data_IF_125104338800
#
_entry.id   IF_125104338800
#
_cell.length_a   1.000
_cell.length_b   1.000
_cell.length_c   1.000
_cell.angle_alpha   90.00
_cell.angle_beta   90.00
_cell.angle_gamma   90.00
#
_symmetry.space_group_name_H-M   'P 1'
#
loop_
_entity.id
_entity.type
_entity.pdbx_description
1 polymer ?
#
# COMPACT_ATOMS: atom_id res chain seq x y z
N UNK A 1 -33.52 -0.49 -33.23
CA UNK A 1 -33.56 -1.13 -32.09
C UNK A 1 -31.86 -1.78 -31.67
N UNK A 2 -31.90 -1.87 -30.46
CA UNK A 2 -30.17 -1.42 -30.09
C UNK A 2 -29.39 -1.96 -29.71
N UNK A 3 -28.10 -1.54 -30.44
CA UNK A 3 -26.57 -1.73 -30.19
C UNK A 3 -26.74 -2.24 -28.54
N UNK A 4 -26.23 -3.26 -28.53
CA UNK A 4 -26.22 -3.87 -27.15
C UNK A 4 -25.17 -3.42 -26.76
N UNK A 5 -25.31 -2.81 -25.36
CA UNK A 5 -23.91 -2.12 -24.61
C UNK A 5 -22.46 -2.97 -24.49
N UNK A 6 -21.45 -2.97 -24.71
CA UNK A 6 -20.47 -3.66 -24.81
C UNK A 6 -20.26 -3.97 -23.31
N UNK A 7 -20.12 -4.86 -22.39
CA UNK A 7 -19.66 -5.23 -21.24
C UNK A 7 -18.21 -5.30 -21.51
N UNK A 8 -17.69 -3.83 -20.93
CA UNK A 8 -16.22 -4.32 -20.47
C UNK A 8 -15.63 -5.35 -19.54
N UNK A 9 -16.19 -6.43 -19.72
CA UNK A 9 -15.88 -7.85 -18.26
C UNK A 9 -14.62 -8.22 -18.81
N UNK A 10 -13.48 -7.91 -18.80
CA UNK A 10 -12.10 -7.74 -18.68
C UNK A 10 -10.97 -6.77 -17.92
N UNK A 11 -11.62 -6.09 -16.81
CA UNK A 11 -10.68 -5.79 -15.91
C UNK A 11 -10.55 -6.88 -15.39
N UNK A 12 -8.85 -7.36 -15.52
CA UNK A 12 -8.76 -8.91 -15.09
C UNK A 12 -8.43 -8.12 -13.80
N UNK A 13 -8.79 -9.00 -13.05
CA UNK A 13 -9.27 -8.97 -11.30
C UNK A 13 -8.05 -9.48 -11.17
N UNK A 14 -6.48 -9.07 -11.18
CA UNK A 14 -5.51 -10.07 -10.31
C UNK A 14 -6.24 -9.38 -8.55
N UNK A 15 -6.03 -10.45 -7.88
CA UNK A 15 -6.90 -10.00 -6.28
C UNK A 15 -5.47 -9.02 -5.20
N UNK A 16 -5.22 -8.20 -5.23
CA UNK A 16 -4.22 -7.08 -4.85
C UNK A 16 -4.27 -8.53 -3.37
N UNK A 17 -3.10 -8.59 -2.78
CA UNK A 17 -2.40 -9.00 -1.63
C UNK A 17 -2.87 -8.26 -0.77
N UNK A 18 -3.82 -8.62 -0.03
CA UNK A 18 -4.31 -7.78 1.27
C UNK A 18 -5.74 -7.41 1.17
N UNK A 19 -6.26 -6.97 1.54
CA UNK A 19 -8.30 -6.51 1.97
C UNK A 19 -8.23 -5.25 1.59
N UNK A 20 -7.02 -4.46 1.42
CA UNK A 20 -6.85 -2.95 1.25
C UNK A 20 -7.37 -2.92 -0.60
N UNK A 21 -7.94 -1.88 -0.93
CA UNK A 21 -8.18 -1.21 -2.02
C UNK A 21 -7.76 -0.04 -2.53
N UNK A 22 -7.86 0.83 -1.10
CA UNK A 22 -7.78 2.27 -0.89
C UNK A 22 -6.24 2.68 -1.20
N UNK A 23 -5.17 1.76 -1.89
CA UNK A 23 -3.65 1.89 -1.84
C UNK A 23 -3.70 3.26 -2.86
N UNK A 24 -2.87 4.41 -2.66
CA UNK A 24 -2.63 5.26 -3.45
C UNK A 24 -1.48 5.95 -3.82
N UNK A 25 -0.79 6.49 -4.50
CA UNK A 25 0.57 7.43 -4.88
C UNK A 25 0.71 8.28 -5.82
N UNK A 26 1.05 8.92 -5.94
CA UNK A 26 1.84 10.64 -6.35
C UNK A 26 3.69 10.57 -6.18
N UNK A 27 3.55 12.16 -7.28
CA UNK A 27 4.91 12.41 -6.83
C UNK A 27 5.55 13.12 -5.78
N UNK A 28 4.60 13.28 -4.61
CA UNK A 28 5.30 13.57 -3.72
C UNK A 28 5.03 12.64 -2.59
N UNK A 29 4.21 12.02 -2.78
CA UNK A 29 3.65 10.74 -1.53
C UNK A 29 3.10 9.37 -1.88
N UNK A 30 3.04 8.56 -0.91
CA UNK A 30 2.49 7.31 -0.94
C UNK A 30 1.96 6.98 -0.17
N UNK A 31 0.89 5.92 0.05
CA UNK A 31 0.34 5.21 1.12
C UNK A 31 0.85 3.75 1.30
N UNK A 32 1.45 3.70 2.57
CA UNK A 32 1.10 1.93 3.06
C UNK A 32 0.23 1.39 4.00
N UNK A 33 -0.18 0.44 3.45
CA UNK A 33 -0.99 -0.36 4.45
C UNK A 33 -1.09 -2.15 5.14
N UNK A 34 -1.15 -1.88 6.51
CA UNK A 34 -1.14 -3.24 6.47
C UNK A 34 -1.96 -4.61 5.65
N UNK A 35 -1.95 -5.34 5.80
CA UNK A 35 -2.38 -6.93 5.37
C UNK A 35 -4.18 -6.89 5.41
N UNK A 36 -3.99 -6.46 6.30
CA UNK A 36 -5.82 -6.47 7.09
C UNK A 36 -6.34 -5.52 6.53
N UNK A 37 -5.77 -4.57 6.13
CA UNK A 37 -6.64 -3.26 5.36
C UNK A 37 -6.99 -2.27 6.85
N UNK A 38 -7.00 -2.63 7.94
CA UNK A 38 -7.41 -1.46 9.16
C UNK A 38 -6.85 -0.45 9.18
N UNK A 39 -5.08 -0.67 8.78
CA UNK A 39 -4.09 0.54 9.01
C UNK A 39 -3.44 0.83 8.24
N UNK A 40 -3.39 2.44 7.46
CA UNK A 40 -3.07 3.36 6.60
C UNK A 40 -1.74 4.17 7.44
N UNK A 41 -0.74 3.79 6.50
CA UNK A 41 0.29 5.42 6.63
C UNK A 41 0.07 5.37 5.42
N UNK A 42 0.59 7.51 5.44
CA UNK A 42 1.10 8.53 4.54
C UNK A 42 2.36 8.53 4.41
N UNK A 43 3.15 8.73 3.78
CA UNK A 43 4.59 9.44 3.88
C UNK A 43 4.90 10.12 2.25
N UNK A 44 6.07 10.87 2.85
CA UNK A 44 6.54 11.46 1.12
C UNK A 44 7.72 10.49 0.24
N UNK A 45 7.32 10.44 -0.92
CA UNK A 45 8.06 10.26 -2.12
C UNK A 45 9.48 10.93 -2.52
N UNK A 46 9.48 11.80 -1.83
CA UNK A 46 11.02 12.79 -2.01
C UNK A 46 11.27 13.47 -0.97
N UNK A 47 12.48 14.04 -0.99
CA UNK A 47 12.88 15.41 -0.07
C UNK A 47 13.18 15.19 1.24
N UNK A 48 13.42 16.12 1.84
CA UNK A 48 14.14 15.37 3.20
C UNK A 48 13.62 14.72 4.14
N UNK A 49 12.22 14.46 3.80
CA UNK A 49 11.71 13.64 4.90
C UNK A 49 11.72 12.08 4.38
N UNK A 50 12.38 11.66 3.16
CA UNK A 50 12.72 10.20 3.25
C UNK A 50 14.10 9.81 3.09
N UNK A 51 14.85 9.22 3.92
CA UNK A 51 16.19 9.56 4.58
C UNK A 51 16.65 8.36 3.23
N UNK A 52 16.34 7.31 2.83
CA UNK A 52 16.79 5.96 2.43
C UNK A 52 15.83 5.14 1.50
N UNK A 53 16.03 4.39 0.44
CA UNK A 53 15.54 3.75 0.11
C UNK A 53 16.79 2.31 -0.38
N UNK A 54 16.55 0.51 0.60
CA UNK A 54 17.04 -0.06 0.02
C UNK A 54 16.57 -1.25 0.54
N UNK A 55 17.93 -2.25 0.05
CA UNK A 55 17.55 -3.84 -0.20
C UNK A 55 17.96 -4.30 0.99
N UNK A 56 17.49 -5.08 2.22
CA UNK A 56 17.44 -6.37 2.81
C UNK A 56 17.24 -7.20 2.54
N UNK A 57 18.52 -8.29 3.09
CA UNK A 57 18.60 -9.35 3.40
C UNK A 57 18.71 -9.88 4.64
N UNK A 58 18.75 -9.23 5.78
CA UNK A 58 18.55 -10.08 7.11
C UNK A 58 17.63 -11.12 7.27
N UNK A 59 17.74 -11.91 8.04
CA UNK A 59 17.01 -12.92 8.33
C UNK A 59 15.35 -12.30 8.65
N UNK A 60 15.45 -10.95 9.58
CA UNK A 60 13.88 -10.69 9.71
C UNK A 60 13.16 -10.10 8.96
N UNK A 61 13.75 -9.75 8.05
CA UNK A 61 13.17 -8.72 7.10
C UNK A 61 12.56 -9.83 6.10
N UNK A 62 13.44 -10.84 5.73
CA UNK A 62 13.40 -12.71 4.77
C UNK A 62 11.95 -12.99 5.59
N UNK A 63 11.91 -13.06 6.68
CA UNK A 63 10.54 -13.66 7.77
C UNK A 63 9.27 -12.68 7.36
N UNK A 64 9.42 -11.69 7.67
CA UNK A 64 8.43 -10.77 7.71
C UNK A 64 7.73 -10.49 6.22
N UNK A 65 8.67 -10.80 4.81
CA UNK A 65 8.11 -10.56 3.52
C UNK A 65 7.85 -11.94 2.80
N UNK A 66 8.48 -13.35 3.89
CA UNK A 66 8.57 -14.43 2.88
C UNK A 66 9.24 -14.55 1.67
N UNK A 67 9.68 -13.59 1.51
CA UNK A 67 11.26 -13.42 0.01
C UNK A 67 12.55 -13.53 0.44
N UNK A 68 13.06 -13.69 -0.49
CA UNK A 68 14.84 -13.63 -0.61
C UNK A 68 15.56 -12.06 -0.02
N UNK A 69 14.65 -10.87 -0.14
CA UNK A 69 14.64 -10.04 0.14
C UNK A 69 14.20 -8.82 0.71
N UNK A 70 13.66 -7.65 0.93
CA UNK A 70 13.02 -6.70 1.42
C UNK A 70 13.48 -5.32 0.41
N UNK A 71 12.18 -4.72 -0.02
CA UNK A 71 12.37 -3.00 -0.30
C UNK A 71 12.32 -2.59 0.57
N UNK A 72 12.42 -1.98 1.62
CA UNK A 72 12.68 -1.22 2.49
C UNK A 72 13.32 0.67 2.28
N UNK A 73 12.25 1.18 2.91
CA UNK A 73 12.87 2.45 3.49
C UNK A 73 12.85 3.25 4.31
N UNK A 74 13.48 4.39 5.25
CA UNK A 74 13.06 5.22 6.24
C UNK A 74 12.96 6.40 5.82
N UNK A 75 12.07 6.65 6.82
CA UNK A 75 11.44 7.72 6.75
C UNK A 75 11.60 8.50 8.37
N UNK A 76 11.60 9.94 8.11
CA UNK A 76 11.72 10.36 9.47
C UNK A 76 10.43 10.60 10.21
N UNK A 77 10.43 10.62 11.38
CA UNK A 77 9.03 10.36 12.05
C UNK A 77 8.62 11.90 12.30
N UNK A 78 9.04 12.98 11.96
CA UNK A 78 8.39 14.45 11.53
C UNK A 78 7.92 14.70 10.78
N UNK A 79 8.27 13.69 9.51
CA UNK A 79 7.69 13.63 8.53
C UNK A 79 6.48 12.62 8.05
N UNK A 80 6.05 11.63 9.57
CA UNK A 80 4.84 10.99 9.01
C UNK A 80 4.00 11.77 10.10
N UNK A 81 2.74 11.97 9.43
CA UNK A 81 1.46 12.32 10.05
C UNK A 81 1.17 11.53 10.70
N UNK A 82 1.04 12.47 12.16
CA UNK A 82 0.89 12.05 14.07
C UNK A 82 0.11 10.91 13.73
N UNK A 83 -0.39 9.93 13.12
CA UNK A 83 -1.91 8.72 13.17
C UNK A 83 -1.56 8.05 11.59
N UNK A 84 -1.20 6.62 12.23
CA UNK A 84 -1.67 5.75 11.29
C UNK A 84 -2.99 5.96 11.47
N UNK A 85 -3.79 6.07 10.67
CA UNK A 85 -5.00 6.13 10.20
C UNK A 85 -5.43 4.70 10.63
N UNK A 86 -6.04 4.69 11.72
CA UNK A 86 -7.38 3.71 11.74
C UNK A 86 -8.19 3.99 10.87
N UNK A 87 -8.43 3.05 9.88
CA UNK A 87 -9.44 3.32 8.99
C UNK A 87 -10.86 3.04 9.84
N UNK A 88 -11.80 3.70 9.83
CA UNK A 88 -12.86 4.12 11.08
C UNK A 88 -14.26 3.18 10.19
N UNK A 89 -14.13 2.83 8.93
CA UNK A 89 -14.77 2.04 8.39
C UNK A 89 -14.55 0.53 8.43
N UNK A 90 -15.45 -0.30 8.78
CA UNK A 90 -15.38 -1.85 9.00
C UNK A 90 -14.67 -2.56 7.57
N UNK A 91 -14.17 -3.33 7.40
CA UNK A 91 -13.35 -4.30 6.34
C UNK A 91 -14.83 -4.53 5.86
N UNK A 92 -15.23 -4.18 4.63
CA UNK A 92 -15.93 -4.09 3.35
C UNK A 92 -16.37 -5.76 3.71
N UNK A 93 -17.16 -6.68 3.88
CA UNK A 93 -17.12 -7.76 3.32
C UNK A 93 -17.47 -7.24 2.10
N UNK A 94 -16.38 -8.60 1.57
CA UNK A 94 -16.36 -9.72 0.46
C UNK A 94 -18.06 -9.74 0.06
N UNK A 95 -18.43 -8.73 -1.23
CA UNK A 95 -19.34 -9.37 -1.47
C UNK A 95 -18.54 -10.29 -3.01
#
# INVERSE_FOLDING_TARGET
>A
MPFAPVDNKSKSYFPLAGSANDGWSNEEEATATCFCGAVQLKFPTQGPGLVETFVCHCADCRKITASMFASNFTILDTHIPTSAVAKTSPPSASR
#
